data_IF_101064997962
#
_entry.id   IF_101064997962
#
_cell.length_a   1.000
_cell.length_b   1.000
_cell.length_c   1.000
_cell.angle_alpha   90.00
_cell.angle_beta   90.00
_cell.angle_gamma   90.00
#
_symmetry.space_group_name_H-M   'P 1'
#
loop_
_entity.id
_entity.type
_entity.pdbx_description
1 polymer ?
2 branched ?
3 branched ?
4 non-polymer ?
5 non-polymer ?
6 non-polymer ?
7 water ?
#
# COMPACT_ATOMS: atom_id res chain seq x y z
N UNK A 1 7.00 -21.86 -12.01
CA UNK A 1 7.70 -23.18 -11.96
C UNK A 1 7.69 -23.80 -10.57
N UNK A 2 8.47 -23.20 -9.66
CA UNK A 2 8.56 -23.64 -8.27
C UNK A 2 8.13 -22.43 -7.44
N UNK A 3 7.65 -22.66 -6.21
CA UNK A 3 7.25 -21.53 -5.38
C UNK A 3 8.47 -20.68 -5.05
N UNK A 4 8.31 -19.36 -5.08
CA UNK A 4 9.43 -18.50 -4.73
C UNK A 4 9.68 -18.52 -3.23
N UNK A 5 10.94 -18.49 -2.84
CA UNK A 5 11.31 -18.45 -1.43
C UNK A 5 12.05 -17.15 -1.19
N UNK A 6 11.79 -16.51 -0.05
CA UNK A 6 12.45 -15.25 0.29
C UNK A 6 13.84 -15.58 0.80
N UNK A 7 14.74 -15.85 -0.12
CA UNK A 7 16.10 -16.22 0.28
C UNK A 7 17.09 -15.08 0.35
N UNK A 8 16.76 -13.93 -0.23
CA UNK A 8 17.70 -12.81 -0.23
C UNK A 8 17.36 -11.74 0.80
N UNK A 9 18.36 -10.92 1.11
CA UNK A 9 18.17 -9.82 2.04
C UNK A 9 17.98 -8.59 1.16
N UNK A 10 17.66 -7.44 1.75
CA UNK A 10 17.47 -6.21 0.97
C UNK A 10 18.80 -5.67 0.46
N UNK A 11 18.77 -5.02 -0.70
CA UNK A 11 19.96 -4.39 -1.23
C UNK A 11 20.15 -3.13 -0.37
N UNK A 12 21.35 -2.58 -0.36
CA UNK A 12 21.62 -1.37 0.40
C UNK A 12 20.97 -0.19 -0.32
N UNK A 13 20.16 0.54 0.41
CA UNK A 13 19.44 1.68 -0.14
C UNK A 13 20.25 2.95 0.10
N UNK A 14 20.87 3.47 -0.96
CA UNK A 14 21.65 4.71 -0.83
C UNK A 14 20.94 5.89 -1.44
N UNK A 15 19.91 5.58 -2.24
CA UNK A 15 19.03 6.56 -2.86
C UNK A 15 17.90 5.82 -3.59
N UNK A 16 17.01 6.59 -4.22
CA UNK A 16 15.87 6.03 -4.96
C UNK A 16 15.87 6.52 -6.40
N UNK A 17 15.72 5.60 -7.35
CA UNK A 17 15.68 5.94 -8.78
C UNK A 17 14.24 5.80 -9.29
N UNK A 18 13.89 6.57 -10.32
CA UNK A 18 12.55 6.50 -10.88
C UNK A 18 12.34 5.11 -11.50
N UNK A 19 11.19 4.49 -11.21
CA UNK A 19 10.88 3.15 -11.69
C UNK A 19 9.71 3.18 -12.69
N UNK A 20 8.59 3.77 -12.28
CA UNK A 20 7.45 3.87 -13.17
C UNK A 20 6.63 5.11 -12.87
N UNK A 21 5.90 5.60 -13.86
CA UNK A 21 5.03 6.76 -13.72
C UNK A 21 4.06 6.68 -14.88
N UNK A 22 2.76 6.71 -14.60
CA UNK A 22 1.77 6.60 -15.67
C UNK A 22 1.08 7.90 -16.15
N UNK A 23 1.27 9.02 -15.45
CA UNK A 23 0.68 10.30 -15.86
C UNK A 23 -0.79 10.11 -16.28
N UNK A 24 -1.49 9.28 -15.52
CA UNK A 24 -2.87 8.92 -15.85
C UNK A 24 -3.85 10.05 -15.93
N UNK A 25 -3.81 10.99 -14.99
CA UNK A 25 -4.75 12.10 -15.00
C UNK A 25 -4.47 13.05 -16.17
N UNK A 26 -3.19 13.31 -16.48
CA UNK A 26 -2.83 14.16 -17.61
C UNK A 26 -3.36 13.55 -18.90
N UNK A 27 -3.04 12.28 -19.10
CA UNK A 27 -3.45 11.60 -20.32
C UNK A 27 -4.95 11.42 -20.41
N UNK A 28 -5.57 11.05 -19.29
CA UNK A 28 -7.01 10.82 -19.23
C UNK A 28 -7.87 12.02 -19.50
N UNK A 29 -7.26 13.21 -19.56
CA UNK A 29 -7.99 14.43 -19.86
C UNK A 29 -8.58 14.34 -21.27
N UNK A 30 -7.95 13.51 -22.11
CA UNK A 30 -8.39 13.36 -23.49
C UNK A 30 -8.18 11.94 -24.02
N UNK A 31 -8.51 10.94 -23.20
CA UNK A 31 -8.43 9.55 -23.62
C UNK A 31 -9.22 8.75 -22.60
N UNK A 32 -9.57 7.52 -22.94
CA UNK A 32 -10.42 6.71 -22.08
C UNK A 32 -9.74 6.02 -20.92
N UNK A 33 -9.37 6.86 -19.95
CA UNK A 33 -8.69 6.41 -18.76
C UNK A 33 -9.74 6.23 -17.65
N UNK A 34 -9.68 5.09 -16.97
CA UNK A 34 -10.60 4.79 -15.89
C UNK A 34 -10.26 5.59 -14.64
N UNK A 35 -11.30 5.97 -13.89
CA UNK A 35 -11.11 6.65 -12.62
C UNK A 35 -10.68 5.51 -11.68
N UNK A 36 -9.69 5.78 -10.84
CA UNK A 36 -9.22 4.80 -9.88
C UNK A 36 -8.84 5.48 -8.56
N UNK A 37 -8.28 4.67 -7.67
CA UNK A 37 -7.70 5.07 -6.38
C UNK A 37 -7.21 3.75 -5.73
N UNK A 38 -6.44 3.88 -4.65
CA UNK A 38 -5.87 2.74 -3.92
C UNK A 38 -5.03 1.87 -4.88
N UNK A 39 -4.06 2.49 -5.56
CA UNK A 39 -3.19 1.77 -6.50
C UNK A 39 -2.04 1.07 -5.77
N UNK A 40 -1.33 0.25 -6.53
CA UNK A 40 -0.13 -0.42 -6.04
C UNK A 40 0.59 -1.06 -7.23
N UNK A 41 1.69 -1.74 -6.97
CA UNK A 41 2.45 -2.37 -8.03
C UNK A 41 2.76 -3.79 -7.54
N UNK A 42 2.81 -4.74 -8.46
CA UNK A 42 3.09 -6.12 -8.09
C UNK A 42 3.70 -6.85 -9.30
N UNK A 43 4.70 -7.68 -9.04
CA UNK A 43 5.39 -8.42 -10.08
C UNK A 43 5.05 -9.88 -10.15
N UNK A 44 5.11 -10.38 -11.39
CA UNK A 44 4.93 -11.78 -11.71
C UNK A 44 6.39 -12.13 -12.10
N UNK A 45 6.70 -13.41 -12.23
CA UNK A 45 8.08 -13.79 -12.59
C UNK A 45 8.60 -13.21 -13.92
N UNK A 46 7.69 -12.81 -14.79
CA UNK A 46 8.08 -12.29 -16.10
C UNK A 46 7.54 -10.90 -16.43
N UNK A 47 6.93 -10.24 -15.46
CA UNK A 47 6.35 -8.92 -15.71
C UNK A 47 5.91 -8.26 -14.43
N UNK A 48 6.01 -6.93 -14.37
CA UNK A 48 5.55 -6.14 -13.22
C UNK A 48 4.47 -5.24 -13.79
N UNK A 49 3.38 -5.10 -13.06
CA UNK A 49 2.24 -4.31 -13.53
C UNK A 49 1.68 -3.37 -12.46
N UNK A 50 0.92 -2.36 -12.91
CA UNK A 50 0.27 -1.43 -12.00
C UNK A 50 -1.09 -2.06 -11.69
N UNK A 51 -1.59 -1.81 -10.47
CA UNK A 51 -2.87 -2.32 -9.98
C UNK A 51 -3.60 -1.15 -9.33
N UNK A 52 -4.93 -1.23 -9.26
CA UNK A 52 -5.76 -0.24 -8.61
C UNK A 52 -7.21 -0.65 -8.56
N UNK A 53 -7.99 0.08 -7.77
CA UNK A 53 -9.41 -0.16 -7.68
C UNK A 53 -10.09 0.83 -8.62
N UNK A 54 -10.62 0.31 -9.72
CA UNK A 54 -11.33 1.13 -10.68
C UNK A 54 -12.61 1.61 -10.03
N UNK A 55 -13.19 2.68 -10.58
CA UNK A 55 -14.46 3.20 -10.10
C UNK A 55 -15.55 2.87 -11.16
N UNK A 56 -15.16 2.14 -12.20
CA UNK A 56 -16.08 1.75 -13.24
C UNK A 56 -16.65 2.87 -14.08
N UNK A 57 -15.78 3.80 -14.49
CA UNK A 57 -16.17 4.94 -15.32
C UNK A 57 -14.87 5.61 -15.73
N UNK A 58 -14.86 6.35 -16.84
CA UNK A 58 -13.66 7.09 -17.25
C UNK A 58 -13.68 8.43 -16.50
N UNK A 59 -12.55 9.15 -16.49
CA UNK A 59 -12.48 10.43 -15.78
C UNK A 59 -13.33 11.48 -16.45
N UNK A 60 -13.30 11.54 -17.77
CA UNK A 60 -14.13 12.51 -18.51
C UNK A 60 -15.61 12.09 -18.56
N UNK A 61 -15.89 10.85 -18.21
CA UNK A 61 -17.24 10.37 -18.25
C UNK A 61 -18.11 11.04 -17.21
N UNK A 62 -19.38 11.20 -17.51
CA UNK A 62 -20.31 11.82 -16.58
C UNK A 62 -20.43 11.03 -15.28
N UNK A 63 -20.23 9.70 -15.35
CA UNK A 63 -20.31 8.87 -14.15
C UNK A 63 -19.12 9.07 -13.21
N UNK A 64 -18.20 9.97 -13.57
CA UNK A 64 -17.04 10.25 -12.70
C UNK A 64 -17.53 11.10 -11.52
N UNK A 65 -18.72 11.70 -11.69
CA UNK A 65 -19.29 12.52 -10.64
C UNK A 65 -19.63 11.63 -9.45
N UNK A 66 -18.98 11.86 -8.31
CA UNK A 66 -19.27 11.07 -7.12
C UNK A 66 -18.20 10.06 -6.71
N UNK A 67 -17.14 9.94 -7.51
CA UNK A 67 -16.06 8.99 -7.26
C UNK A 67 -15.22 9.23 -6.02
N UNK A 68 -15.60 10.21 -5.19
CA UNK A 68 -14.89 10.42 -3.94
C UNK A 68 -15.27 9.22 -3.02
N UNK A 69 -16.44 8.64 -3.24
CA UNK A 69 -16.90 7.50 -2.44
C UNK A 69 -16.04 6.26 -2.61
N UNK A 70 -15.74 5.60 -1.50
CA UNK A 70 -14.88 4.43 -1.49
C UNK A 70 -15.42 3.07 -1.87
N UNK A 71 -16.68 2.81 -1.55
CA UNK A 71 -17.25 1.49 -1.81
C UNK A 71 -18.53 1.53 -2.60
N UNK A 72 -18.51 0.92 -3.77
CA UNK A 72 -19.68 0.86 -4.64
C UNK A 72 -19.61 -0.46 -5.36
N UNK A 73 -20.71 -0.82 -6.00
CA UNK A 73 -20.83 -2.05 -6.77
C UNK A 73 -20.10 -1.93 -8.10
N UNK A 74 -19.56 -0.74 -8.40
CA UNK A 74 -18.90 -0.50 -9.68
C UNK A 74 -17.39 -0.55 -9.64
N UNK A 75 -16.86 -0.88 -8.48
CA UNK A 75 -15.42 -0.96 -8.31
C UNK A 75 -14.91 -2.36 -8.61
N UNK A 76 -13.63 -2.45 -8.98
CA UNK A 76 -13.01 -3.75 -9.28
C UNK A 76 -11.48 -3.60 -9.23
N UNK A 77 -10.77 -4.67 -8.88
CA UNK A 77 -9.31 -4.60 -8.88
C UNK A 77 -8.89 -4.80 -10.34
N UNK A 78 -8.14 -3.85 -10.89
CA UNK A 78 -7.67 -4.01 -12.26
C UNK A 78 -6.16 -3.93 -12.27
N UNK A 79 -5.54 -4.48 -13.32
CA UNK A 79 -4.10 -4.37 -13.47
C UNK A 79 -3.85 -4.00 -14.93
N UNK A 80 -2.70 -3.39 -15.18
CA UNK A 80 -2.38 -2.97 -16.52
C UNK A 80 -0.87 -2.83 -16.65
N UNK A 81 -0.36 -2.77 -17.88
CA UNK A 81 1.09 -2.66 -18.10
C UNK A 81 1.78 -1.51 -17.38
N UNK A 82 2.97 -1.81 -16.87
CA UNK A 82 3.80 -0.88 -16.13
C UNK A 82 3.94 0.47 -16.83
N UNK A 83 3.61 1.53 -16.10
CA UNK A 83 3.71 2.92 -16.53
C UNK A 83 2.74 3.37 -17.62
N UNK A 84 1.86 2.48 -18.06
CA UNK A 84 0.81 2.85 -19.00
C UNK A 84 -0.31 3.33 -18.07
N UNK A 85 -1.31 4.10 -18.58
CA UNK A 85 -2.36 4.50 -17.65
C UNK A 85 -3.41 3.40 -17.68
N UNK A 86 -4.29 3.36 -16.66
CA UNK A 86 -5.35 2.35 -16.60
C UNK A 86 -6.49 2.76 -17.53
N UNK A 87 -6.48 2.23 -18.75
CA UNK A 87 -7.52 2.59 -19.72
C UNK A 87 -8.59 1.49 -19.80
N UNK A 88 -9.71 1.84 -20.40
CA UNK A 88 -10.80 0.91 -20.57
C UNK A 88 -10.33 -0.30 -21.39
N UNK A 89 -9.46 -0.02 -22.35
CA UNK A 89 -8.95 -1.02 -23.29
C UNK A 89 -7.73 -1.86 -22.89
N UNK A 90 -7.00 -1.48 -21.84
CA UNK A 90 -5.81 -2.25 -21.43
C UNK A 90 -5.89 -2.73 -19.99
N UNK A 91 -7.00 -2.44 -19.32
CA UNK A 91 -7.11 -2.84 -17.92
C UNK A 91 -7.72 -4.21 -17.81
N UNK A 92 -7.04 -5.09 -17.07
CA UNK A 92 -7.49 -6.47 -16.88
C UNK A 92 -8.11 -6.56 -15.51
N UNK A 93 -9.37 -7.01 -15.44
CA UNK A 93 -10.04 -7.11 -14.14
C UNK A 93 -9.58 -8.39 -13.44
N UNK A 94 -9.08 -8.25 -12.22
CA UNK A 94 -8.61 -9.38 -11.43
C UNK A 94 -9.75 -9.96 -10.57
N UNK A 95 -10.65 -9.09 -10.12
CA UNK A 95 -11.82 -9.47 -9.32
C UNK A 95 -12.65 -8.24 -9.02
N UNK A 96 -13.86 -8.46 -8.54
CA UNK A 96 -14.83 -7.40 -8.25
C UNK A 96 -14.85 -7.04 -6.76
N UNK A 97 -14.80 -5.74 -6.46
CA UNK A 97 -14.82 -5.33 -5.07
C UNK A 97 -14.20 -3.96 -4.79
N UNK A 98 -14.22 -3.56 -3.52
CA UNK A 98 -13.72 -2.25 -3.15
C UNK A 98 -12.56 -2.23 -2.17
N UNK A 99 -11.92 -3.38 -1.99
CA UNK A 99 -10.74 -3.51 -1.14
C UNK A 99 -10.02 -4.74 -1.66
N UNK A 100 -8.71 -4.65 -1.80
CA UNK A 100 -7.98 -5.75 -2.37
C UNK A 100 -6.53 -5.92 -1.96
N UNK A 101 -5.99 -7.04 -2.42
CA UNK A 101 -4.58 -7.36 -2.31
C UNK A 101 -4.31 -8.39 -3.41
N UNK A 102 -3.04 -8.59 -3.76
CA UNK A 102 -2.69 -9.54 -4.81
C UNK A 102 -1.20 -9.84 -4.71
N UNK A 103 -0.81 -11.07 -5.04
CA UNK A 103 0.61 -11.42 -5.05
C UNK A 103 0.84 -12.72 -5.80
N UNK A 104 2.01 -12.83 -6.40
CA UNK A 104 2.40 -14.04 -7.15
C UNK A 104 3.25 -14.91 -6.24
N UNK A 105 3.00 -16.22 -6.26
CA UNK A 105 3.78 -17.11 -5.39
C UNK A 105 4.90 -17.81 -6.13
N UNK A 106 5.12 -17.43 -7.39
CA UNK A 106 6.20 -18.05 -8.15
C UNK A 106 5.61 -18.95 -9.21
N UNK A 107 4.47 -19.57 -8.90
CA UNK A 107 3.81 -20.45 -9.85
C UNK A 107 2.68 -19.66 -10.50
N UNK A 108 1.82 -19.07 -9.68
CA UNK A 108 0.72 -18.27 -10.20
C UNK A 108 0.28 -17.18 -9.21
N UNK A 109 -0.70 -16.38 -9.62
CA UNK A 109 -1.12 -15.27 -8.79
C UNK A 109 -2.39 -15.47 -7.97
N UNK A 110 -2.35 -14.92 -6.76
CA UNK A 110 -3.51 -14.93 -5.87
C UNK A 110 -4.00 -13.49 -5.81
N UNK A 111 -5.30 -13.28 -6.02
CA UNK A 111 -5.87 -11.94 -5.90
C UNK A 111 -7.07 -12.03 -4.97
N UNK A 112 -7.28 -11.00 -4.15
CA UNK A 112 -8.39 -11.02 -3.20
C UNK A 112 -9.15 -9.72 -3.30
N UNK A 113 -10.48 -9.80 -3.45
CA UNK A 113 -11.33 -8.61 -3.52
C UNK A 113 -12.45 -8.77 -2.52
N UNK A 114 -12.75 -7.70 -1.80
CA UNK A 114 -13.82 -7.72 -0.83
C UNK A 114 -14.94 -6.85 -1.38
N UNK A 115 -16.18 -7.32 -1.27
CA UNK A 115 -17.32 -6.54 -1.74
C UNK A 115 -18.48 -6.71 -0.77
N UNK A 116 -19.54 -5.94 -1.00
CA UNK A 116 -20.73 -6.02 -0.19
C UNK A 116 -21.05 -4.75 0.57
N UNK A 117 -22.19 -4.75 1.29
CA UNK A 117 -22.58 -3.58 2.09
C UNK A 117 -21.69 -3.60 3.34
N UNK A 118 -21.66 -2.49 4.06
CA UNK A 118 -20.82 -2.39 5.26
C UNK A 118 -21.00 -3.50 6.31
N UNK A 119 -22.23 -3.95 6.51
CA UNK A 119 -22.48 -4.99 7.51
C UNK A 119 -22.57 -6.40 6.97
N UNK A 120 -22.19 -6.62 5.71
CA UNK A 120 -22.32 -7.95 5.17
C UNK A 120 -21.31 -8.19 4.04
N UNK A 121 -20.10 -7.67 4.21
CA UNK A 121 -19.07 -7.83 3.18
C UNK A 121 -18.47 -9.24 3.19
N UNK A 122 -17.83 -9.61 2.08
CA UNK A 122 -17.20 -10.92 1.98
C UNK A 122 -15.99 -10.82 1.06
N UNK A 123 -14.99 -11.62 1.34
CA UNK A 123 -13.79 -11.66 0.54
C UNK A 123 -13.82 -12.89 -0.37
N UNK A 124 -13.40 -12.74 -1.62
CA UNK A 124 -13.30 -13.88 -2.54
C UNK A 124 -11.83 -13.96 -2.93
N UNK A 125 -11.23 -15.11 -2.68
CA UNK A 125 -9.83 -15.34 -2.97
C UNK A 125 -9.71 -16.11 -4.28
N UNK A 126 -9.06 -15.47 -5.24
CA UNK A 126 -8.86 -16.01 -6.58
C UNK A 126 -7.43 -16.51 -6.67
N UNK A 127 -7.25 -17.63 -7.36
CA UNK A 127 -5.91 -18.20 -7.56
C UNK A 127 -5.90 -18.76 -9.00
N UNK A 128 -4.88 -18.39 -9.76
CA UNK A 128 -4.77 -18.83 -11.15
C UNK A 128 -6.01 -18.34 -11.92
N UNK A 129 -6.42 -17.11 -11.58
CA UNK A 129 -7.55 -16.41 -12.16
C UNK A 129 -8.90 -17.11 -12.04
N UNK A 130 -9.04 -17.92 -11.01
CA UNK A 130 -10.28 -18.63 -10.72
C UNK A 130 -10.62 -18.43 -9.24
N UNK A 131 -11.93 -18.29 -8.92
CA UNK A 131 -12.31 -18.10 -7.51
C UNK A 131 -12.11 -19.44 -6.78
N UNK A 132 -11.48 -19.42 -5.62
CA UNK A 132 -11.22 -20.66 -4.88
C UNK A 132 -11.82 -20.72 -3.46
N UNK A 133 -11.66 -19.64 -2.71
CA UNK A 133 -12.16 -19.54 -1.32
C UNK A 133 -12.92 -18.23 -1.07
N UNK A 134 -13.87 -18.27 -0.15
CA UNK A 134 -14.63 -17.08 0.21
C UNK A 134 -14.63 -16.99 1.74
N UNK A 135 -14.58 -15.76 2.25
CA UNK A 135 -14.58 -15.53 3.70
C UNK A 135 -15.62 -14.47 4.01
N UNK A 136 -16.58 -14.81 4.87
CA UNK A 136 -17.62 -13.85 5.23
C UNK A 136 -17.15 -12.92 6.33
N UNK A 137 -17.72 -11.72 6.36
CA UNK A 137 -17.40 -10.72 7.38
C UNK A 137 -17.58 -11.38 8.76
N UNK A 138 -16.64 -11.11 9.69
CA UNK A 138 -16.73 -11.69 11.03
C UNK A 138 -17.14 -10.65 12.06
N UNK A 139 -17.01 -9.37 11.72
CA UNK A 139 -17.38 -8.30 12.63
C UNK A 139 -18.46 -7.40 12.05
N UNK A 140 -18.90 -7.71 10.84
CA UNK A 140 -19.98 -6.98 10.15
C UNK A 140 -19.82 -5.46 10.13
N UNK A 141 -18.59 -5.03 9.88
CA UNK A 141 -18.27 -3.60 9.84
C UNK A 141 -17.08 -3.36 8.90
N UNK A 142 -17.40 -3.30 7.61
CA UNK A 142 -16.43 -3.07 6.56
C UNK A 142 -15.18 -3.96 6.59
N UNK A 143 -15.38 -5.24 6.23
CA UNK A 143 -14.27 -6.18 6.11
C UNK A 143 -13.33 -5.47 5.10
N UNK A 144 -12.04 -5.37 5.42
CA UNK A 144 -11.11 -4.66 4.55
C UNK A 144 -9.69 -5.23 4.61
N UNK A 145 -8.90 -4.98 3.57
CA UNK A 145 -7.55 -5.54 3.56
C UNK A 145 -6.47 -4.54 3.17
N UNK A 146 -5.35 -5.03 2.65
CA UNK A 146 -4.17 -4.22 2.40
C UNK A 146 -4.13 -3.03 1.45
N UNK A 147 -4.69 -3.18 0.24
CA UNK A 147 -4.66 -2.13 -0.79
C UNK A 147 -3.24 -2.05 -1.40
N UNK A 148 -2.46 -3.11 -1.20
CA UNK A 148 -1.12 -3.23 -1.82
C UNK A 148 -0.76 -4.72 -1.84
N UNK A 149 0.34 -5.10 -2.49
CA UNK A 149 0.62 -6.51 -2.61
C UNK A 149 0.94 -7.31 -1.36
N UNK A 150 0.55 -8.58 -1.38
CA UNK A 150 0.88 -9.49 -0.29
C UNK A 150 2.24 -10.11 -0.67
N UNK A 151 2.77 -10.98 0.17
CA UNK A 151 4.06 -11.60 -0.10
C UNK A 151 3.96 -13.09 0.17
N UNK A 152 4.61 -13.89 -0.68
CA UNK A 152 4.60 -15.33 -0.52
C UNK A 152 5.97 -15.93 -0.23
N UNK A 153 5.97 -17.07 0.45
CA UNK A 153 7.19 -17.80 0.77
C UNK A 153 6.83 -19.30 0.72
N UNK A 154 7.45 -20.02 -0.20
CA UNK A 154 7.18 -21.45 -0.43
C UNK A 154 5.68 -21.76 -0.52
N UNK A 155 4.96 -20.94 -1.29
CA UNK A 155 3.54 -21.16 -1.48
C UNK A 155 2.64 -20.52 -0.46
N UNK A 156 3.19 -20.15 0.71
CA UNK A 156 2.37 -19.54 1.76
C UNK A 156 2.39 -18.02 1.61
N UNK A 157 1.19 -17.46 1.40
CA UNK A 157 1.00 -16.01 1.22
C UNK A 157 0.12 -15.40 2.31
N UNK A 158 0.73 -14.82 3.36
CA UNK A 158 -0.06 -14.21 4.44
C UNK A 158 -0.72 -12.91 3.98
N UNK A 159 -1.89 -12.64 4.54
CA UNK A 159 -2.64 -11.44 4.20
C UNK A 159 -3.27 -10.91 5.47
N UNK A 160 -3.21 -9.59 5.66
CA UNK A 160 -3.79 -8.98 6.85
C UNK A 160 -5.12 -8.35 6.50
N UNK A 161 -6.15 -8.72 7.30
CA UNK A 161 -7.52 -8.23 7.14
C UNK A 161 -7.95 -7.57 8.45
N UNK A 162 -8.87 -6.63 8.37
CA UNK A 162 -9.43 -6.02 9.56
C UNK A 162 -10.94 -5.91 9.36
N UNK A 163 -11.70 -6.21 10.39
CA UNK A 163 -13.16 -6.09 10.35
C UNK A 163 -13.53 -5.47 11.69
N UNK A 164 -14.34 -4.43 11.66
CA UNK A 164 -14.72 -3.77 12.89
C UNK A 164 -14.47 -2.28 12.83
N UNK A 165 -14.54 -1.63 13.98
CA UNK A 165 -14.36 -0.19 14.10
C UNK A 165 -13.06 0.39 13.55
N UNK A 166 -13.16 1.62 13.05
CA UNK A 166 -12.01 2.36 12.52
C UNK A 166 -11.60 3.41 13.56
N UNK A 167 -12.36 3.46 14.64
CA UNK A 167 -12.15 4.45 15.71
C UNK A 167 -12.17 3.84 17.11
N UNK A 168 -11.80 2.56 17.18
CA UNK A 168 -11.76 1.85 18.44
C UNK A 168 -11.17 0.50 18.10
N UNK A 169 -11.07 -0.42 19.07
CA UNK A 169 -10.51 -1.76 18.79
C UNK A 169 -11.32 -2.47 17.71
N UNK A 170 -10.62 -3.18 16.83
CA UNK A 170 -11.26 -3.90 15.74
C UNK A 170 -10.74 -5.34 15.75
N UNK A 171 -11.25 -6.16 14.83
CA UNK A 171 -10.83 -7.56 14.76
C UNK A 171 -9.98 -7.82 13.53
N UNK A 172 -8.68 -7.80 13.75
CA UNK A 172 -7.70 -8.01 12.71
C UNK A 172 -7.29 -9.47 12.74
N UNK A 173 -7.14 -10.04 11.56
CA UNK A 173 -6.75 -11.42 11.40
C UNK A 173 -5.67 -11.54 10.36
N UNK A 174 -4.77 -12.48 10.58
CA UNK A 174 -3.71 -12.74 9.62
C UNK A 174 -4.09 -14.10 9.04
N UNK A 175 -4.38 -14.12 7.74
CA UNK A 175 -4.72 -15.36 7.07
C UNK A 175 -3.50 -15.88 6.32
N UNK A 176 -3.28 -17.19 6.38
CA UNK A 176 -2.17 -17.82 5.68
C UNK A 176 -2.79 -18.70 4.59
N UNK A 177 -2.66 -18.24 3.34
CA UNK A 177 -3.22 -18.95 2.18
C UNK A 177 -2.13 -19.69 1.41
N UNK A 178 -2.52 -20.76 0.75
CA UNK A 178 -1.60 -21.49 -0.11
C UNK A 178 -2.50 -22.00 -1.24
N UNK A 179 -2.20 -21.60 -2.46
CA UNK A 179 -2.99 -21.97 -3.61
C UNK A 179 -4.45 -21.53 -3.42
N UNK A 180 -4.61 -20.37 -2.79
CA UNK A 180 -5.94 -19.80 -2.58
C UNK A 180 -6.76 -20.45 -1.50
N UNK A 181 -6.20 -21.44 -0.81
CA UNK A 181 -6.93 -22.11 0.25
C UNK A 181 -6.38 -21.63 1.59
N UNK A 182 -7.23 -21.63 2.62
CA UNK A 182 -6.80 -21.18 3.92
C UNK A 182 -6.05 -22.28 4.67
N UNK A 183 -4.81 -22.02 5.04
CA UNK A 183 -4.06 -23.00 5.80
C UNK A 183 -4.34 -22.79 7.28
N UNK A 184 -4.39 -21.52 7.66
CA UNK A 184 -4.57 -21.14 9.05
C UNK A 184 -4.85 -19.64 9.07
N UNK A 185 -5.40 -19.17 10.19
CA UNK A 185 -5.58 -17.73 10.41
C UNK A 185 -5.39 -17.52 11.91
N UNK A 186 -4.92 -16.34 12.28
CA UNK A 186 -4.78 -16.02 13.69
C UNK A 186 -5.21 -14.60 13.93
N UNK A 187 -5.67 -14.32 15.15
CA UNK A 187 -6.08 -12.96 15.47
C UNK A 187 -4.80 -12.16 15.72
N UNK A 188 -4.83 -10.87 15.45
CA UNK A 188 -3.69 -10.02 15.67
C UNK A 188 -3.19 -10.18 17.12
N UNK A 189 -1.87 -10.21 17.28
CA UNK A 189 -1.26 -10.31 18.60
C UNK A 189 -0.23 -9.19 18.70
N UNK A 190 0.41 -9.06 19.86
CA UNK A 190 1.41 -8.03 20.04
C UNK A 190 0.85 -6.74 20.60
N UNK A 191 1.60 -5.65 20.43
CA UNK A 191 1.21 -4.36 20.97
C UNK A 191 0.57 -3.36 20.02
N UNK A 192 0.44 -3.70 18.73
CA UNK A 192 -0.21 -2.79 17.77
C UNK A 192 -1.67 -2.72 18.25
N UNK A 193 -2.23 -1.52 18.40
CA UNK A 193 -3.61 -1.38 18.91
C UNK A 193 -4.75 -1.27 17.90
N UNK A 194 -4.39 -0.97 16.66
CA UNK A 194 -5.37 -0.87 15.56
C UNK A 194 -4.56 -1.08 14.27
N UNK A 195 -5.11 -1.87 13.34
CA UNK A 195 -4.42 -2.21 12.07
C UNK A 195 -5.30 -2.01 10.84
N UNK A 196 -4.76 -1.33 9.85
CA UNK A 196 -5.45 -1.10 8.59
C UNK A 196 -4.43 -0.98 7.47
N UNK A 197 -4.82 -1.42 6.29
CA UNK A 197 -4.00 -1.27 5.09
C UNK A 197 -2.51 -1.56 5.20
N UNK A 198 -2.14 -2.79 5.55
CA UNK A 198 -0.74 -3.13 5.68
C UNK A 198 0.03 -3.12 4.36
N UNK A 199 1.25 -2.58 4.39
CA UNK A 199 2.16 -2.51 3.26
C UNK A 199 3.28 -3.48 3.61
N UNK A 200 3.42 -4.55 2.83
CA UNK A 200 4.39 -5.58 3.14
C UNK A 200 5.49 -5.87 2.12
N UNK A 201 6.54 -6.52 2.60
CA UNK A 201 7.66 -6.94 1.77
C UNK A 201 8.32 -8.10 2.50
N UNK A 202 9.14 -8.86 1.79
CA UNK A 202 9.79 -10.00 2.40
C UNK A 202 11.27 -10.08 2.09
N UNK A 203 12.01 -10.67 3.03
CA UNK A 203 13.45 -10.87 2.85
C UNK A 203 13.85 -11.90 3.90
N UNK A 204 14.79 -12.76 3.52
CA UNK A 204 15.29 -13.80 4.42
C UNK A 204 14.21 -14.51 5.24
N UNK A 205 13.22 -15.04 4.54
CA UNK A 205 12.13 -15.80 5.14
C UNK A 205 11.34 -15.08 6.23
N UNK A 206 11.30 -13.76 6.16
CA UNK A 206 10.51 -12.99 7.09
C UNK A 206 9.72 -11.93 6.30
N UNK A 207 8.44 -11.72 6.66
CA UNK A 207 7.60 -10.74 5.96
C UNK A 207 7.30 -9.60 6.95
N UNK A 208 7.62 -8.38 6.52
CA UNK A 208 7.40 -7.19 7.32
C UNK A 208 6.31 -6.33 6.71
N UNK A 209 5.36 -5.95 7.55
CA UNK A 209 4.24 -5.10 7.13
C UNK A 209 4.18 -3.85 7.96
N UNK A 210 4.11 -2.70 7.30
CA UNK A 210 3.99 -1.41 7.99
C UNK A 210 2.55 -1.01 7.69
N UNK A 211 1.76 -0.79 8.74
CA UNK A 211 0.36 -0.50 8.52
C UNK A 211 -0.09 0.87 9.00
N UNK A 212 -1.40 1.01 9.15
CA UNK A 212 -2.03 2.26 9.57
C UNK A 212 -2.88 2.05 10.83
N UNK A 213 -2.56 2.77 11.90
CA UNK A 213 -3.35 2.72 13.12
C UNK A 213 -4.28 3.92 12.93
N UNK A 214 -5.48 3.66 12.46
CA UNK A 214 -6.42 4.74 12.21
C UNK A 214 -7.00 5.37 13.48
N UNK A 215 -7.13 4.54 14.51
CA UNK A 215 -7.74 4.98 15.74
C UNK A 215 -6.95 6.04 16.53
N UNK A 216 -5.73 5.71 16.90
CA UNK A 216 -4.96 6.65 17.69
C UNK A 216 -3.53 6.95 17.30
N UNK A 217 -2.89 6.09 16.51
CA UNK A 217 -1.49 6.28 16.21
C UNK A 217 -1.00 7.11 15.05
N UNK A 218 0.01 7.95 15.31
CA UNK A 218 0.60 8.79 14.29
C UNK A 218 1.93 8.14 13.92
N UNK A 219 2.36 7.20 14.76
CA UNK A 219 3.54 6.40 14.43
C UNK A 219 2.84 5.21 13.72
N UNK A 220 3.56 4.39 12.97
CA UNK A 220 2.91 3.27 12.28
C UNK A 220 3.09 1.90 12.92
N UNK A 221 2.01 1.11 13.01
CA UNK A 221 2.11 -0.22 13.60
C UNK A 221 2.89 -1.13 12.62
N UNK A 222 3.59 -2.12 13.15
CA UNK A 222 4.39 -3.02 12.34
C UNK A 222 4.08 -4.47 12.72
N UNK A 223 3.76 -5.28 11.71
CA UNK A 223 3.49 -6.70 11.91
C UNK A 223 4.60 -7.49 11.20
N UNK A 224 5.28 -8.37 11.93
CA UNK A 224 6.32 -9.17 11.30
C UNK A 224 5.84 -10.61 11.33
N UNK A 225 5.82 -11.22 10.15
CA UNK A 225 5.30 -12.55 9.97
C UNK A 225 6.34 -13.60 9.60
N UNK A 226 6.21 -14.77 10.22
CA UNK A 226 7.06 -15.92 9.90
C UNK A 226 6.12 -16.79 9.06
N UNK A 227 6.31 -16.83 7.71
CA UNK A 227 5.43 -17.63 6.87
C UNK A 227 5.63 -19.13 6.94
N UNK A 228 6.68 -19.58 7.62
CA UNK A 228 6.89 -21.01 7.76
C UNK A 228 6.19 -21.47 9.03
N UNK A 229 6.48 -20.84 10.15
CA UNK A 229 5.83 -21.19 11.41
C UNK A 229 4.40 -20.69 11.38
N UNK A 230 4.13 -19.74 10.48
CA UNK A 230 2.82 -19.12 10.35
C UNK A 230 2.44 -18.48 11.67
N UNK A 231 3.33 -17.60 12.12
CA UNK A 231 3.15 -16.85 13.37
C UNK A 231 3.60 -15.42 13.13
N UNK A 232 3.27 -14.52 14.06
CA UNK A 232 3.63 -13.12 13.90
C UNK A 232 3.76 -12.39 15.22
N UNK A 233 4.23 -11.14 15.13
CA UNK A 233 4.36 -10.26 16.27
C UNK A 233 3.95 -8.92 15.73
N UNK A 234 3.70 -7.98 16.63
CA UNK A 234 3.34 -6.63 16.21
C UNK A 234 3.84 -5.64 17.27
N UNK A 235 4.13 -4.43 16.80
CA UNK A 235 4.59 -3.34 17.64
C UNK A 235 4.41 -2.07 16.81
N UNK A 236 5.06 -1.00 17.21
CA UNK A 236 5.00 0.26 16.45
C UNK A 236 6.45 0.60 16.11
N UNK A 237 6.61 1.46 15.11
CA UNK A 237 7.94 1.96 14.76
C UNK A 237 8.27 2.90 15.95
N UNK A 238 9.36 2.60 16.65
CA UNK A 238 9.81 3.37 17.81
C UNK A 238 10.19 4.83 17.53
N UNK A 239 10.77 5.05 16.36
CA UNK A 239 11.27 6.37 15.98
C UNK A 239 10.34 7.56 16.18
N UNK A 240 10.91 8.72 16.59
CA UNK A 240 10.14 9.95 16.79
C UNK A 240 9.82 10.59 15.43
N UNK A 241 10.38 10.03 14.34
CA UNK A 241 10.05 10.56 12.99
C UNK A 241 8.68 9.94 12.63
N UNK A 242 7.60 10.67 12.95
CA UNK A 242 6.25 10.15 12.72
C UNK A 242 5.86 10.06 11.24
N UNK A 243 5.26 8.94 10.83
CA UNK A 243 4.94 8.78 9.41
C UNK A 243 3.49 8.60 8.95
N UNK A 244 2.51 8.75 9.84
CA UNK A 244 1.15 8.66 9.36
C UNK A 244 0.74 10.10 8.98
N UNK A 245 -0.53 10.30 8.61
CA UNK A 245 -1.04 11.62 8.26
C UNK A 245 -2.56 11.63 8.34
N UNK A 246 -3.17 12.66 8.98
CA UNK A 246 -2.49 13.80 9.64
C UNK A 246 -1.71 13.31 10.86
N UNK A 247 -0.87 14.17 11.41
CA UNK A 247 -0.07 13.78 12.56
C UNK A 247 0.44 15.01 13.28
N UNK A 248 0.84 14.87 14.55
CA UNK A 248 1.37 16.04 15.28
C UNK A 248 2.81 16.25 14.82
N UNK A 249 3.46 17.33 15.24
CA UNK A 249 4.84 17.54 14.84
C UNK A 249 5.70 16.46 15.45
N UNK A 250 6.87 16.24 14.87
CA UNK A 250 7.78 15.22 15.36
C UNK A 250 8.34 15.56 16.74
N UNK A 251 8.31 14.60 17.68
CA UNK A 251 8.85 14.77 19.05
C UNK A 251 10.33 14.31 19.00
N UNK A 252 10.98 14.18 20.15
CA UNK A 252 12.37 13.72 20.17
C UNK A 252 12.41 12.26 20.59
N UNK A 253 11.30 11.77 21.14
CA UNK A 253 11.23 10.37 21.47
C UNK A 253 9.85 9.80 21.06
N UNK A 254 9.85 8.65 20.38
CA UNK A 254 8.60 8.04 19.94
C UNK A 254 8.07 6.99 20.91
N UNK A 255 7.23 6.11 20.41
CA UNK A 255 6.67 5.04 21.22
C UNK A 255 6.80 3.75 20.45
N UNK A 256 7.30 2.72 21.15
CA UNK A 256 7.54 1.40 20.59
C UNK A 256 6.36 0.45 20.66
N UNK A 257 5.58 0.56 21.74
CA UNK A 257 4.45 -0.36 21.96
C UNK A 257 3.10 0.27 22.20
N UNK A 258 2.92 1.49 21.70
CA UNK A 258 1.65 2.16 21.84
C UNK A 258 1.56 3.21 20.77
N UNK A 259 0.34 3.63 20.45
CA UNK A 259 0.19 4.66 19.42
C UNK A 259 0.75 5.99 19.93
N UNK A 260 1.45 6.73 19.08
CA UNK A 260 1.93 8.03 19.49
C UNK A 260 0.69 8.91 19.32
N UNK A 261 0.24 9.60 20.39
CA UNK A 261 -0.96 10.46 20.37
C UNK A 261 -0.91 11.82 19.67
N UNK A 262 -2.07 12.46 19.56
CA UNK A 262 -2.14 13.77 18.95
C UNK A 262 -3.16 13.86 17.84
N UNK A 263 -3.44 12.74 17.19
CA UNK A 263 -4.41 12.69 16.08
C UNK A 263 -5.18 11.39 16.16
N UNK A 264 -6.51 11.49 16.13
CA UNK A 264 -7.37 10.32 16.22
C UNK A 264 -8.23 10.12 15.03
N UNK A 265 -8.66 8.88 14.86
CA UNK A 265 -9.59 8.53 13.82
C UNK A 265 -9.27 9.04 12.43
N UNK A 266 -8.05 8.86 11.97
CA UNK A 266 -7.70 9.25 10.62
C UNK A 266 -6.32 8.70 10.32
N UNK A 267 -5.89 8.77 9.06
CA UNK A 267 -4.58 8.26 8.72
C UNK A 267 -4.46 8.13 7.21
N UNK A 268 -3.40 7.47 6.75
CA UNK A 268 -3.20 7.25 5.33
C UNK A 268 -2.37 5.97 5.21
N UNK A 269 -2.61 5.17 4.17
CA UNK A 269 -1.84 3.96 3.97
C UNK A 269 -0.40 4.38 3.70
N UNK A 270 0.54 3.72 4.35
CA UNK A 270 1.94 4.06 4.17
C UNK A 270 2.84 2.84 4.26
N UNK A 271 4.16 3.04 4.30
CA UNK A 271 5.08 1.91 4.35
C UNK A 271 6.45 2.33 4.86
N UNK A 272 7.31 1.32 4.99
CA UNK A 272 8.68 1.53 5.42
C UNK A 272 9.50 0.26 5.11
N UNK A 273 10.83 0.40 5.13
CA UNK A 273 11.76 -0.73 4.96
C UNK A 273 12.59 -0.66 6.24
N UNK A 274 12.39 -1.67 7.09
CA UNK A 274 13.05 -1.74 8.41
C UNK A 274 14.13 -2.79 8.36
N UNK A 275 15.36 -2.33 8.20
CA UNK A 275 16.50 -3.22 8.03
C UNK A 275 17.76 -2.64 8.68
N UNK A 276 17.73 -2.48 10.02
CA UNK A 276 18.87 -1.93 10.74
C UNK A 276 19.23 -0.53 10.28
N UNK A 277 20.51 -0.32 9.95
CA UNK A 277 20.94 1.01 9.50
C UNK A 277 20.35 1.29 8.11
N UNK A 278 20.06 0.22 7.37
CA UNK A 278 19.49 0.33 6.04
C UNK A 278 17.95 0.52 6.18
N UNK A 279 17.54 1.41 7.07
CA UNK A 279 16.12 1.66 7.30
C UNK A 279 15.69 2.97 6.64
N UNK A 280 14.61 2.91 5.88
CA UNK A 280 14.06 4.10 5.21
C UNK A 280 12.56 4.20 5.45
N UNK A 281 12.10 5.38 5.85
CA UNK A 281 10.70 5.63 6.10
C UNK A 281 10.12 6.57 5.05
N UNK A 282 8.89 6.30 4.62
CA UNK A 282 8.23 7.18 3.70
C UNK A 282 7.16 7.96 4.49
N UNK A 283 6.86 9.17 4.04
CA UNK A 283 5.81 9.97 4.68
C UNK A 283 5.48 11.22 3.86
N UNK A 284 4.30 11.77 4.12
CA UNK A 284 3.87 12.99 3.45
C UNK A 284 4.71 14.07 4.13
N UNK A 285 5.01 15.14 3.39
CA UNK A 285 5.76 16.23 3.99
C UNK A 285 4.82 16.97 4.95
N UNK A 286 3.59 17.23 4.51
CA UNK A 286 2.62 17.90 5.35
C UNK A 286 2.17 17.04 6.55
N UNK A 287 2.00 17.66 7.72
CA UNK A 287 1.52 16.93 8.89
C UNK A 287 0.01 17.03 8.94
N UNK A 288 -0.54 17.90 8.10
CA UNK A 288 -1.99 18.14 8.06
C UNK A 288 -2.75 17.46 6.93
N UNK A 289 -2.12 17.30 5.77
CA UNK A 289 -2.81 16.70 4.64
C UNK A 289 -1.91 15.85 3.76
N UNK A 290 -2.53 15.18 2.78
CA UNK A 290 -1.82 14.31 1.86
C UNK A 290 -1.16 15.15 0.79
N UNK A 291 -0.15 15.87 1.25
CA UNK A 291 0.61 16.81 0.45
C UNK A 291 2.09 16.44 0.51
N UNK A 292 2.74 16.36 -0.65
CA UNK A 292 4.15 16.02 -0.70
C UNK A 292 4.48 14.60 -0.27
N UNK A 293 5.72 14.22 -0.51
CA UNK A 293 6.18 12.90 -0.12
C UNK A 293 7.68 12.86 -0.07
N UNK A 294 8.22 12.26 0.98
CA UNK A 294 9.67 12.17 1.13
C UNK A 294 10.08 10.82 1.70
N UNK A 295 11.31 10.42 1.41
CA UNK A 295 11.88 9.18 1.97
C UNK A 295 12.96 9.68 2.94
N UNK A 296 13.01 9.10 4.13
CA UNK A 296 14.01 9.46 5.14
C UNK A 296 14.75 8.21 5.65
N UNK A 297 16.07 8.29 5.66
CA UNK A 297 16.88 7.19 6.16
C UNK A 297 16.94 7.42 7.67
N UNK A 298 16.37 6.49 8.41
CA UNK A 298 16.31 6.60 9.85
C UNK A 298 16.83 5.29 10.39
N UNK A 299 18.16 5.22 10.62
CA UNK A 299 18.76 3.98 11.14
C UNK A 299 18.07 3.44 12.38
N UNK A 300 17.74 2.15 12.33
CA UNK A 300 17.08 1.44 13.43
C UNK A 300 15.76 2.02 13.88
N UNK A 301 15.05 2.68 12.97
CA UNK A 301 13.77 3.30 13.29
C UNK A 301 12.83 2.38 14.07
N UNK A 302 12.76 1.12 13.68
CA UNK A 302 11.86 0.18 14.35
C UNK A 302 12.12 -0.01 15.85
N UNK A 303 13.39 0.00 16.25
CA UNK A 303 13.74 -0.27 17.63
C UNK A 303 14.33 0.85 18.47
N UNK A 304 14.66 1.96 17.82
CA UNK A 304 15.29 3.09 18.51
C UNK A 304 14.28 4.24 18.64
N UNK A 305 13.82 4.48 19.86
CA UNK A 305 12.83 5.52 20.10
C UNK A 305 13.32 6.97 20.04
N UNK A 306 14.57 7.15 19.67
CA UNK A 306 15.12 8.49 19.53
C UNK A 306 15.74 8.65 18.13
N UNK A 307 15.61 7.63 17.29
CA UNK A 307 16.19 7.65 15.94
C UNK A 307 15.69 8.81 15.08
N UNK A 308 16.64 9.53 14.51
CA UNK A 308 16.36 10.67 13.63
C UNK A 308 17.02 10.44 12.26
N UNK A 309 16.60 11.21 11.23
CA UNK A 309 17.17 11.03 9.89
C UNK A 309 18.66 11.28 9.71
N UNK A 310 19.28 10.49 8.83
CA UNK A 310 20.69 10.67 8.51
C UNK A 310 20.86 10.99 7.02
N UNK A 311 19.77 10.88 6.27
CA UNK A 311 19.79 11.14 4.83
C UNK A 311 18.35 11.17 4.38
N UNK A 312 18.11 11.73 3.21
CA UNK A 312 16.74 11.74 2.75
C UNK A 312 16.61 11.98 1.27
N UNK A 313 15.39 11.90 0.78
CA UNK A 313 15.14 12.18 -0.62
C UNK A 313 13.70 12.61 -0.76
N UNK A 314 13.49 13.75 -1.42
CA UNK A 314 12.16 14.26 -1.65
C UNK A 314 11.61 13.55 -2.90
N UNK A 315 10.38 13.08 -2.83
CA UNK A 315 9.75 12.38 -3.96
C UNK A 315 8.70 13.28 -4.63
N UNK A 316 7.89 13.95 -3.81
CA UNK A 316 6.86 14.87 -4.30
C UNK A 316 6.92 16.14 -3.45
N UNK A 317 6.93 17.31 -4.09
CA UNK A 317 7.00 18.58 -3.35
C UNK A 317 5.77 18.78 -2.47
N UNK A 318 5.95 19.53 -1.38
CA UNK A 318 4.85 19.81 -0.48
C UNK A 318 3.77 20.63 -1.18
N UNK A 319 4.07 21.14 -2.36
CA UNK A 319 3.09 21.92 -3.10
C UNK A 319 2.34 21.06 -4.10
N UNK A 320 2.50 19.74 -3.98
CA UNK A 320 1.80 18.82 -4.87
C UNK A 320 1.11 17.76 -4.03
N UNK A 321 -0.01 17.27 -4.55
CA UNK A 321 -0.80 16.25 -3.88
C UNK A 321 -0.21 14.85 -3.94
N UNK A 322 -0.24 14.16 -2.81
CA UNK A 322 0.23 12.78 -2.75
C UNK A 322 -0.97 11.92 -2.36
N UNK A 323 -0.75 10.93 -1.50
CA UNK A 323 -1.84 10.05 -1.11
C UNK A 323 -1.27 8.77 -0.54
N UNK A 324 -1.88 7.63 -0.87
CA UNK A 324 -1.41 6.34 -0.38
C UNK A 324 -0.01 6.01 -0.90
N UNK A 325 0.69 5.15 -0.17
CA UNK A 325 2.01 4.70 -0.58
C UNK A 325 2.17 3.27 -0.05
N UNK A 326 2.93 2.46 -0.76
CA UNK A 326 3.09 1.08 -0.33
C UNK A 326 4.33 0.44 -0.91
N UNK A 327 4.64 -0.73 -0.41
CA UNK A 327 5.82 -1.45 -0.81
C UNK A 327 5.58 -2.62 -1.77
N UNK A 328 6.57 -2.90 -2.59
CA UNK A 328 6.57 -4.05 -3.49
C UNK A 328 8.03 -4.24 -3.92
N UNK A 329 8.37 -5.42 -4.39
CA UNK A 329 9.70 -5.70 -4.89
C UNK A 329 9.57 -6.71 -5.98
N UNK A 330 10.53 -6.71 -6.88
CA UNK A 330 10.53 -7.71 -7.94
C UNK A 330 11.36 -8.87 -7.36
N UNK A 331 10.66 -9.85 -6.82
CA UNK A 331 11.28 -11.03 -6.23
C UNK A 331 11.91 -11.94 -7.27
N UNK A 332 11.74 -11.62 -8.53
CA UNK A 332 12.27 -12.45 -9.58
C UNK A 332 13.39 -11.80 -10.41
N UNK A 333 13.98 -10.73 -9.87
CA UNK A 333 15.06 -10.03 -10.54
C UNK A 333 16.37 -10.80 -10.36
N UNK A 334 17.42 -10.41 -11.09
CA UNK A 334 18.70 -11.09 -10.96
C UNK A 334 19.47 -10.47 -9.80
N UNK A 335 20.65 -11.02 -9.49
CA UNK A 335 21.41 -10.42 -8.42
C UNK A 335 21.28 -11.15 -7.11
N UNK A 336 21.98 -10.67 -6.10
CA UNK A 336 22.00 -11.32 -4.79
C UNK A 336 21.12 -10.73 -3.74
N UNK A 337 20.43 -9.65 -4.06
CA UNK A 337 19.58 -9.00 -3.08
C UNK A 337 18.27 -8.52 -3.71
N UNK A 338 17.28 -8.28 -2.86
CA UNK A 338 15.99 -7.78 -3.29
C UNK A 338 16.05 -6.23 -3.27
N UNK A 339 15.69 -5.61 -4.39
CA UNK A 339 15.71 -4.15 -4.48
C UNK A 339 14.39 -3.56 -3.99
N UNK A 340 14.46 -2.86 -2.86
CA UNK A 340 13.28 -2.22 -2.30
C UNK A 340 12.63 -1.26 -3.27
N UNK A 341 11.30 -1.30 -3.38
CA UNK A 341 10.56 -0.37 -4.23
C UNK A 341 9.33 0.12 -3.49
N UNK A 342 8.74 1.20 -3.97
CA UNK A 342 7.50 1.72 -3.42
C UNK A 342 6.79 2.55 -4.48
N UNK A 343 5.51 2.81 -4.24
CA UNK A 343 4.74 3.65 -5.13
C UNK A 343 4.08 4.71 -4.25
N UNK A 344 3.73 5.83 -4.86
CA UNK A 344 2.99 6.87 -4.16
C UNK A 344 1.79 7.15 -5.07
N UNK A 345 0.62 7.21 -4.45
CA UNK A 345 -0.62 7.50 -5.13
C UNK A 345 -0.73 9.02 -5.14
N UNK A 346 -0.88 9.62 -6.32
CA UNK A 346 -1.02 11.08 -6.45
C UNK A 346 -2.50 11.40 -6.70
N UNK A 347 -3.23 11.67 -5.61
CA UNK A 347 -4.66 11.93 -5.69
C UNK A 347 -4.98 13.31 -6.20
N UNK A 348 -5.94 13.35 -7.12
CA UNK A 348 -6.38 14.60 -7.73
C UNK A 348 -7.89 14.66 -7.63
N UNK A 349 -8.43 15.87 -7.59
CA UNK A 349 -9.87 16.02 -7.49
C UNK A 349 -10.30 16.16 -6.05
N UNK A 350 -11.49 15.65 -5.75
CA UNK A 350 -12.03 15.79 -4.40
C UNK A 350 -11.30 14.95 -3.35
N UNK A 351 -11.26 15.43 -2.09
CA UNK A 351 -11.86 16.70 -1.64
C UNK A 351 -10.99 17.95 -1.77
N UNK A 352 -9.71 17.77 -2.04
CA UNK A 352 -8.82 18.92 -2.11
C UNK A 352 -9.05 19.83 -3.28
N UNK A 353 -9.48 19.27 -4.39
CA UNK A 353 -9.74 20.04 -5.60
C UNK A 353 -11.18 19.79 -5.98
N UNK A 354 -12.06 20.57 -5.35
CA UNK A 354 -13.48 20.37 -5.56
C UNK A 354 -14.17 21.11 -6.71
N UNK A 355 -13.37 21.71 -7.61
CA UNK A 355 -13.95 22.38 -8.78
C UNK A 355 -14.43 21.26 -9.73
N UNK A 356 -13.84 20.07 -9.59
CA UNK A 356 -14.25 18.89 -10.37
C UNK A 356 -15.08 18.04 -9.42
N UNK A 357 -15.94 17.19 -9.98
CA UNK A 357 -16.83 16.32 -9.19
C UNK A 357 -16.30 14.94 -8.93
N UNK A 358 -15.11 14.68 -9.47
CA UNK A 358 -14.47 13.39 -9.34
C UNK A 358 -13.27 13.39 -8.43
N UNK A 359 -12.81 12.16 -8.15
CA UNK A 359 -11.60 11.91 -7.38
C UNK A 359 -10.88 10.77 -8.13
N UNK A 360 -9.63 10.97 -8.47
CA UNK A 360 -8.86 9.92 -9.11
C UNK A 360 -7.40 10.09 -8.68
N UNK A 361 -6.49 9.45 -9.41
CA UNK A 361 -5.08 9.54 -9.07
C UNK A 361 -4.23 9.07 -10.24
N UNK A 362 -2.92 9.29 -10.12
CA UNK A 362 -1.98 8.73 -11.08
C UNK A 362 -0.98 8.01 -10.16
N UNK A 363 0.02 7.36 -10.73
CA UNK A 363 0.98 6.63 -9.92
C UNK A 363 2.41 7.04 -10.23
N UNK A 364 3.25 7.09 -9.20
CA UNK A 364 4.67 7.29 -9.41
C UNK A 364 5.30 6.19 -8.53
N UNK A 365 6.36 5.58 -9.04
CA UNK A 365 7.02 4.48 -8.35
C UNK A 365 8.54 4.57 -8.46
N UNK A 366 9.23 4.22 -7.38
CA UNK A 366 10.70 4.24 -7.34
C UNK A 366 11.23 2.94 -6.74
N UNK A 367 12.50 2.65 -7.03
CA UNK A 367 13.19 1.49 -6.46
C UNK A 367 14.51 2.02 -5.94
N UNK A 368 15.18 1.25 -5.09
CA UNK A 368 16.42 1.74 -4.52
C UNK A 368 17.63 1.55 -5.41
N UNK A 369 18.63 2.41 -5.19
CA UNK A 369 19.90 2.35 -5.91
C UNK A 369 20.99 2.29 -4.86
N UNK A 370 22.08 1.60 -5.18
CA UNK A 370 23.21 1.54 -4.28
C UNK A 370 24.05 2.79 -4.53
N UNK A 371 23.70 3.56 -5.58
CA UNK A 371 24.39 4.81 -5.86
C UNK A 371 23.71 5.89 -5.04
N UNK A 372 24.33 7.06 -4.95
CA UNK A 372 23.73 8.21 -4.26
C UNK A 372 23.32 9.14 -5.40
N UNK A 373 22.15 8.84 -5.98
CA UNK A 373 21.60 9.61 -7.10
C UNK A 373 21.00 10.97 -6.79
N UNK A 374 21.13 11.88 -7.76
CA UNK A 374 20.53 13.19 -7.63
C UNK A 374 19.02 13.01 -7.56
N UNK A 375 18.32 13.97 -6.97
CA UNK A 375 16.88 13.85 -6.84
C UNK A 375 16.05 14.84 -7.68
N UNK A 376 14.85 14.39 -8.07
CA UNK A 376 13.89 15.21 -8.80
C UNK A 376 12.58 15.03 -8.08
N UNK A 377 11.60 15.89 -8.32
CA UNK A 377 10.30 15.71 -7.71
C UNK A 377 9.40 15.23 -8.84
N UNK A 378 8.38 14.45 -8.47
CA UNK A 378 7.51 13.82 -9.45
C UNK A 378 6.04 14.04 -9.19
N UNK A 379 5.52 15.17 -9.65
CA UNK A 379 4.10 15.47 -9.43
C UNK A 379 3.17 14.75 -10.42
N UNK A 380 1.88 14.74 -10.11
CA UNK A 380 0.93 14.12 -11.01
C UNK A 380 1.04 14.78 -12.39
N UNK A 381 1.12 16.11 -12.37
CA UNK A 381 1.29 16.88 -13.60
C UNK A 381 0.08 17.41 -14.32
N UNK A 382 -1.13 17.04 -13.89
CA UNK A 382 -2.30 17.52 -14.58
C UNK A 382 -2.73 18.90 -14.10
N UNK A 383 -3.48 19.60 -14.95
CA UNK A 383 -4.02 20.93 -14.68
C UNK A 383 -5.52 20.80 -14.50
N UNK A 384 -6.00 20.89 -13.26
CA UNK A 384 -7.44 20.76 -12.96
C UNK A 384 -8.28 21.66 -13.82
N UNK A 385 -7.81 22.88 -14.05
CA UNK A 385 -8.55 23.87 -14.86
C UNK A 385 -8.93 23.32 -16.23
N UNK A 386 -8.12 22.41 -16.76
CA UNK A 386 -8.39 21.82 -18.07
C UNK A 386 -9.67 20.98 -18.04
N UNK A 387 -10.00 20.50 -16.84
CA UNK A 387 -11.17 19.64 -16.66
C UNK A 387 -12.46 20.41 -16.38
N UNK A 388 -12.35 21.73 -16.26
CA UNK A 388 -13.52 22.56 -15.97
C UNK A 388 -14.32 22.93 -17.20
#
# INVERSE_FOLDING_TARGET
RDFNNLTKGLCTINSWHIYGKDNAVRIGEDSDVLVTREPYVSCDPDECRFYALSQGTTIRGKHSNGTIHDRSQYRALISWPLSSPPTVYNSRVECIGWSSTSCHDGKTRMSICISGPNNNASAVIWYNRRPVTEINTWARNILRTQESECVCHNGVCPVVFTDGSATGPAETRIYYFKEGKILKWEPLAGTAKHIEECSCYGERAEITCTCRDNWQGSNRPVIRIDPVAMTHTSQYICSPVLTDNPRPNDPTVGKCNDPYPGNNNNGVKGFSYLDGVNTWLGRTISIASRSGYEMLKVPNALTDDKSKPTQGQTIVLNTDWSGYSGSFMDYWAEGECYRACFYVELIRGRPKEDKVWWTSNSIVSMCSSTEFLGQWDWPDGAKIEYFL
#
